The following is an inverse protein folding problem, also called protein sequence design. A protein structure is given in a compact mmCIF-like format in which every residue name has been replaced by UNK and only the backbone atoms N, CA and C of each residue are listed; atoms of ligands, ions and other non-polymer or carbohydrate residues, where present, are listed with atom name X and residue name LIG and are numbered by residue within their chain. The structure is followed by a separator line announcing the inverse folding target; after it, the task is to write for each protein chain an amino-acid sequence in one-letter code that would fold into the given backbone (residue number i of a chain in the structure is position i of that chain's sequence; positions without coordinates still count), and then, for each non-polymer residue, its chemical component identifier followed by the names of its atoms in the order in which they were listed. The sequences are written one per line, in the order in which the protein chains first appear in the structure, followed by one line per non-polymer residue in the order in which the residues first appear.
data_IF_887316209591
#
_entry.id   IF_887316209591
#
_cell.length_a   1.000
_cell.length_b   1.000
_cell.length_c   1.000
_cell.angle_alpha   90.00
_cell.angle_beta   90.00
_cell.angle_gamma   90.00
#
_symmetry.space_group_name_H-M   'P 1'
#
loop_
_entity.id
_entity.type
_entity.pdbx_description
1 polymer ?
#
# COMPACT_ATOMS: atom_id res chain seq x y z
N UNK A 1 -12.95 -34.36 -12.52
CA UNK A 1 -11.66 -33.56 -12.17
C UNK A 1 -11.87 -32.76 -11.32
N UNK A 2 -10.73 -32.83 -10.26
CA UNK A 2 -11.65 -31.88 -9.16
C UNK A 2 -10.60 -30.75 -8.98
N UNK A 3 -11.26 -29.76 -9.41
CA UNK A 3 -10.40 -28.34 -9.59
C UNK A 3 -9.93 -27.99 -8.41
N UNK A 4 -8.64 -28.43 -7.92
CA UNK A 4 -7.93 -27.63 -6.76
C UNK A 4 -7.74 -26.05 -6.89
N UNK A 5 -8.20 -25.73 -6.53
CA UNK A 5 -8.61 -24.24 -6.43
C UNK A 5 -7.42 -23.23 -6.00
N UNK A 6 -6.49 -22.55 -6.45
CA UNK A 6 -5.24 -21.69 -6.45
C UNK A 6 -5.50 -21.35 -4.89
N UNK A 7 -4.31 -22.03 -4.09
CA UNK A 7 -4.43 -21.18 -3.21
C UNK A 7 -3.35 -19.90 -2.88
N UNK A 8 -4.55 -19.10 -3.13
CA UNK A 8 -3.62 -17.61 -3.24
C UNK A 8 -2.87 -16.72 -1.86
N UNK A 9 -1.77 -16.75 -2.22
CA UNK A 9 -0.94 -15.95 -1.26
C UNK A 9 -0.32 -14.98 -1.60
N UNK A 10 -0.05 -13.71 -0.73
CA UNK A 10 -0.37 -12.51 -1.04
C UNK A 10 1.99 -13.22 -0.58
N UNK A 11 2.95 -12.46 -1.38
CA UNK A 11 4.48 -12.21 -1.83
C UNK A 11 4.67 -10.95 -1.87
N UNK A 12 5.70 -10.83 -0.70
CA UNK A 12 6.35 -9.22 -0.66
C UNK A 12 8.01 -8.88 -0.68
N UNK A 13 8.16 -8.35 -2.20
CA UNK A 13 9.32 -7.72 -1.12
C UNK A 13 9.30 -6.20 -1.44
N UNK A 14 10.88 -5.65 -1.05
CA UNK A 14 11.05 -4.70 -0.75
C UNK A 14 11.31 -3.85 -2.70
N UNK A 15 10.99 -3.38 -3.39
CA UNK A 15 11.07 -2.73 -4.95
C UNK A 15 10.98 -1.05 -4.79
N UNK A 16 12.10 -0.81 -4.89
CA UNK A 16 12.21 0.28 -5.15
C UNK A 16 11.92 1.25 -6.32
N UNK A 17 11.21 2.45 -5.82
CA UNK A 17 10.63 3.45 -7.33
C UNK A 17 11.59 3.71 -8.45
N UNK A 18 11.65 3.42 -9.77
CA UNK A 18 12.09 3.83 -10.39
C UNK A 18 11.99 4.37 -11.53
N UNK A 19 10.67 4.71 -11.31
CA UNK A 19 10.07 5.80 -12.04
C UNK A 19 10.94 6.98 -12.92
N UNK A 20 11.58 6.94 -13.90
CA UNK A 20 12.25 8.08 -14.85
C UNK A 20 11.45 9.31 -15.05
N UNK A 21 12.13 10.69 -13.96
CA UNK A 21 11.71 11.69 -14.36
C UNK A 21 12.66 12.95 -15.19
N UNK A 22 11.64 13.46 -16.17
CA UNK A 22 12.31 14.12 -17.20
C UNK A 22 11.55 15.46 -16.83
N UNK A 23 11.96 16.47 -15.63
CA UNK A 23 11.15 18.09 -15.74
C UNK A 23 9.67 17.08 -15.09
N UNK A 24 8.41 18.14 -15.70
CA UNK A 24 7.08 17.52 -15.29
C UNK A 24 6.52 15.91 -15.74
N UNK A 25 7.51 15.22 -16.67
CA UNK A 25 7.45 14.21 -17.21
C UNK A 25 7.89 13.10 -16.85
N UNK A 26 7.15 12.23 -16.22
CA UNK A 26 7.32 10.37 -15.68
C UNK A 26 7.08 9.64 -16.76
N UNK A 27 8.09 8.64 -16.78
CA UNK A 27 7.97 7.64 -17.95
C UNK A 27 7.67 6.56 -16.91
N UNK A 28 7.15 5.09 -17.78
CA UNK A 28 6.75 3.81 -16.73
C UNK A 28 8.43 3.37 -16.53
N UNK A 29 8.97 3.22 -15.09
CA UNK A 29 10.34 2.59 -15.20
C UNK A 29 10.48 1.29 -16.22
N UNK A 30 11.69 0.75 -16.28
CA UNK A 30 11.85 -0.67 -16.61
C UNK A 30 11.08 -1.47 -16.39
N UNK A 31 9.90 -2.29 -16.62
CA UNK A 31 9.15 -3.13 -16.26
C UNK A 31 9.55 -5.05 -16.85
N UNK A 32 9.95 -5.72 -15.55
CA UNK A 32 10.41 -6.81 -16.28
C UNK A 32 9.50 -7.89 -15.39
N UNK A 33 9.18 -9.08 -15.62
CA UNK A 33 8.38 -10.05 -14.81
C UNK A 33 8.62 -9.83 -13.25
N UNK A 34 9.56 -9.27 -12.94
CA UNK A 34 10.61 -8.86 -11.41
C UNK A 34 10.63 -7.95 -11.52
N UNK A 35 10.03 -7.03 -11.62
CA UNK A 35 9.70 -5.80 -11.33
C UNK A 35 7.98 -5.34 -10.57
N UNK A 36 7.84 -5.17 -9.17
CA UNK A 36 6.74 -5.75 -8.14
C UNK A 36 7.42 -5.64 -6.48
N UNK A 37 6.49 -4.88 -6.33
CA UNK A 37 6.42 -5.01 -4.31
C UNK A 37 5.43 -6.13 -3.27
N UNK A 38 4.39 -6.51 -4.53
CA UNK A 38 3.50 -7.35 -3.91
C UNK A 38 2.86 -7.98 -5.16
N UNK A 39 2.66 -9.55 -5.09
CA UNK A 39 2.45 -10.42 -5.86
C UNK A 39 1.82 -11.46 -5.70
N UNK A 40 0.26 -12.15 -6.09
CA UNK A 40 -0.61 -13.15 -5.47
C UNK A 40 -0.18 -13.87 -7.37
N UNK A 41 0.14 -15.23 -6.89
CA UNK A 41 0.12 -16.03 -8.40
C UNK A 41 -1.44 -16.48 -8.38
N UNK A 42 -1.96 -17.07 -9.83
CA UNK A 42 -3.19 -16.96 -10.13
C UNK A 42 -3.59 -18.08 -11.04
N UNK A 43 -2.34 -18.46 -11.24
CA UNK A 43 -2.34 -19.85 -12.20
C UNK A 43 -0.46 -20.11 -12.30
N UNK A 44 -0.31 -21.15 -13.01
CA UNK A 44 1.30 -21.90 -13.22
C UNK A 44 1.31 -20.67 -14.23
N UNK A 45 2.63 -20.12 -14.31
CA UNK A 45 3.41 -18.69 -15.03
C UNK A 45 2.84 -17.18 -14.97
N UNK A 46 1.32 -17.11 -14.47
CA UNK A 46 0.44 -15.91 -13.98
C UNK A 46 0.41 -15.57 -12.91
N UNK A 47 0.31 -14.57 -12.51
CA UNK A 47 0.41 -13.63 -11.29
C UNK A 47 -0.13 -12.29 -11.30
N UNK A 48 -1.07 -11.69 -10.82
CA UNK A 48 -1.28 -10.06 -10.24
C UNK A 48 -0.33 -9.24 -9.74
N UNK A 49 0.35 -8.55 -9.87
CA UNK A 49 1.34 -7.83 -9.08
C UNK A 49 1.11 -6.20 -8.72
N UNK A 50 1.56 -5.89 -7.96
CA UNK A 50 1.69 -4.15 -7.57
C UNK A 50 2.98 -3.91 -7.74
N UNK A 51 3.48 -2.95 -8.23
CA UNK A 51 4.72 -2.03 -8.35
C UNK A 51 4.70 -0.75 -8.37
N UNK A 52 5.31 0.04 -7.74
CA UNK A 52 5.23 1.72 -7.56
C UNK A 52 5.75 2.11 -8.72
N UNK A 53 4.90 3.62 -9.23
CA UNK A 53 4.75 4.06 -10.36
C UNK A 53 4.38 5.15 -10.61
N UNK A 54 4.74 6.27 -11.19
CA UNK A 54 4.32 7.42 -11.26
C UNK A 54 4.02 8.33 -9.49
N UNK A 55 4.37 7.68 -8.97
CA UNK A 55 4.12 7.97 -7.44
C UNK A 55 3.25 7.50 -6.55
N UNK A 56 2.26 6.43 -7.32
CA UNK A 56 1.78 5.16 -6.87
C UNK A 56 2.39 3.83 -6.92
N UNK A 57 1.01 3.05 -6.26
CA UNK A 57 1.01 1.45 -6.79
C UNK A 57 0.09 1.46 -7.93
N UNK A 58 0.63 0.78 -8.85
CA UNK A 58 0.18 0.47 -9.95
C UNK A 58 -0.41 -1.13 -9.86
N UNK A 59 -1.57 -1.57 -10.22
CA UNK A 59 -1.90 -3.26 -10.14
C UNK A 59 -2.28 -3.55 -11.81
N UNK A 60 -1.49 -4.74 -12.25
CA UNK A 60 -1.49 -5.73 -13.38
C UNK A 60 -1.06 -6.69 -13.19
N UNK A 61 -0.95 -7.51 -14.36
CA UNK A 61 -0.72 -8.95 -14.31
C UNK A 61 0.79 -8.92 -14.62
N UNK A 62 1.48 -10.06 -14.28
CA UNK A 62 2.88 -10.45 -14.10
C UNK A 62 3.63 -10.39 -15.42
N UNK A 63 2.45 -11.07 -16.58
CA UNK A 63 3.06 -11.31 -18.04
C UNK A 63 2.19 -10.04 -18.94
N UNK A 64 2.49 -9.10 -19.33
CA UNK A 64 1.62 -8.24 -20.04
C UNK A 64 3.05 -7.30 -21.25
N UNK A 65 2.05 -7.13 -22.59
CA UNK A 65 2.76 -6.28 -23.08
C UNK A 65 2.87 -4.41 -22.66
N UNK A 66 1.84 -4.37 -21.94
CA UNK A 66 1.97 -2.63 -21.17
C UNK A 66 1.27 -2.27 -20.25
N UNK A 67 2.70 -2.17 -19.45
CA UNK A 67 2.25 -1.68 -18.07
C UNK A 67 2.52 -0.64 -17.63
N UNK A 68 1.84 0.32 -18.73
CA UNK A 68 1.98 1.75 -18.69
C UNK A 68 0.34 2.34 -18.01
N UNK A 69 -0.34 1.47 -18.59
CA UNK A 69 -1.79 1.34 -18.21
C UNK A 69 -2.37 1.17 -17.02
N UNK A 70 -1.84 0.54 -16.23
CA UNK A 70 -2.39 0.09 -15.01
C UNK A 70 -2.82 0.96 -14.10
N UNK A 71 -3.80 0.47 -13.54
CA UNK A 71 -4.56 1.77 -12.45
C UNK A 71 -3.61 1.62 -11.56
N UNK A 72 -4.07 2.49 -10.66
CA UNK A 72 -3.41 3.02 -9.06
C UNK A 72 -4.84 1.97 -7.90
N UNK A 73 -3.41 1.31 -7.13
CA UNK A 73 -4.24 0.46 -6.16
C UNK A 73 -5.46 0.83 -5.37
N UNK A 74 -5.48 2.57 -5.53
CA UNK A 74 -7.09 2.93 -4.63
C UNK A 74 -7.81 2.66 -5.48
N UNK A 75 -8.18 2.70 -6.90
CA UNK A 75 -9.26 1.94 -7.48
C UNK A 75 -10.08 1.05 -7.33
N UNK A 76 -11.36 0.94 -7.67
CA UNK A 76 -11.98 -0.59 -7.10
C UNK A 76 -11.36 -1.61 -7.83
N UNK A 77 -11.53 -3.06 -7.24
CA UNK A 77 -10.98 -4.24 -7.81
C UNK A 77 -11.65 -4.85 -8.99
N UNK A 78 -13.18 -4.21 -9.35
CA UNK A 78 -13.86 -4.56 -10.37
C UNK A 78 -13.36 -3.53 -11.26
N UNK A 79 -12.78 -2.42 -11.30
CA UNK A 79 -12.25 -1.58 -12.57
C UNK A 79 -10.98 -1.55 -12.48
N UNK A 80 -10.03 -2.14 -11.68
CA UNK A 80 -8.85 -2.82 -12.05
C UNK A 80 -8.71 -4.37 -13.14
N UNK A 81 -9.44 -4.78 -12.50
CA UNK A 81 -9.48 -6.24 -12.95
C UNK A 81 -10.18 -5.63 -14.74
N UNK A 82 -11.42 -5.08 -14.79
CA UNK A 82 -11.81 -4.76 -16.13
C UNK A 82 -11.02 -4.05 -16.72
N UNK A 83 -9.77 -3.04 -16.40
CA UNK A 83 -8.57 -2.75 -17.31
C UNK A 83 -7.62 -3.44 -17.55
N UNK A 84 -7.11 -4.61 -17.11
CA UNK A 84 -6.32 -5.56 -17.18
C UNK A 84 -6.52 -6.74 -17.51
N UNK A 85 -8.01 -7.25 -17.80
CA UNK A 85 -8.74 -8.16 -17.77
C UNK A 85 -7.56 -9.20 -19.02
N UNK A 86 -7.59 -8.36 -20.59
CA UNK A 86 -6.68 -9.07 -21.68
C UNK A 86 -5.70 -8.71 -21.71
N UNK A 87 -5.06 -8.67 -20.51
CA UNK A 87 -3.54 -9.66 -19.94
C UNK A 87 -3.60 -10.84 -19.61
N UNK A 88 -4.68 -11.45 -19.07
CA UNK A 88 -4.81 -12.63 -18.11
C UNK A 88 -4.24 -13.89 -18.96
N UNK A 89 -4.10 -13.85 -20.43
CA UNK A 89 -3.04 -15.18 -20.43
C UNK A 89 -3.84 -16.09 -20.64
N UNK A 90 -4.60 -16.76 -20.11
CA UNK A 90 -4.87 -17.70 -19.97
C UNK A 90 -6.89 -17.94 -19.40
N UNK A 91 -8.06 -17.89 -19.98
CA UNK A 91 -9.42 -17.93 -20.27
C UNK A 91 -9.74 -18.66 -18.74
N UNK A 92 -8.98 -20.00 -18.61
CA UNK A 92 -9.79 -20.67 -17.30
C UNK A 92 -8.87 -20.34 -15.91
N UNK A 93 -8.46 -18.89 -15.90
CA UNK A 93 -8.28 -17.88 -14.83
C UNK A 93 -9.38 -17.21 -14.69
N UNK A 94 -10.23 -17.70 -13.43
CA UNK A 94 -11.71 -17.14 -13.29
C UNK A 94 -11.80 -16.13 -13.00
N UNK A 95 -12.18 -15.19 -12.87
CA UNK A 95 -12.56 -13.88 -12.74
C UNK A 95 -12.72 -13.67 -11.07
N UNK A 96 -13.26 -14.25 -10.06
CA UNK A 96 -13.46 -14.04 -8.96
C UNK A 96 -12.04 -14.48 -8.42
N UNK A 97 -10.66 -15.20 -9.29
CA UNK A 97 -9.82 -15.22 -8.41
C UNK A 97 -8.84 -13.92 -8.82
N UNK A 98 -9.09 -13.64 -10.10
CA UNK A 98 -8.54 -12.13 -9.91
C UNK A 98 -8.45 -11.44 -9.09
N UNK A 99 -10.23 -11.12 -9.05
CA UNK A 99 -10.86 -10.48 -8.20
C UNK A 99 -10.60 -10.35 -6.58
N UNK A 100 -9.79 -11.66 -6.07
CA UNK A 100 -9.93 -12.03 -5.24
C UNK A 100 -7.99 -11.40 -4.63
N UNK A 101 -7.04 -12.02 -5.73
CA UNK A 101 -5.67 -11.34 -5.98
C UNK A 101 -5.43 -9.85 -5.95
N UNK A 102 -6.69 -9.42 -6.45
CA UNK A 102 -6.37 -7.60 -6.60
C UNK A 102 -6.71 -6.85 -5.14
N UNK A 103 -8.05 -7.88 -4.27
CA UNK A 103 -7.95 -7.21 -3.05
C UNK A 103 -6.95 -7.41 -1.86
N UNK A 104 -6.25 -8.76 -2.23
CA UNK A 104 -5.17 -9.16 -1.58
C UNK A 104 -4.04 -8.45 -1.32
N UNK A 105 -4.09 -7.71 -2.80
CA UNK A 105 -2.87 -7.17 -2.78
C UNK A 105 -2.95 -5.28 -2.54
N UNK A 106 -4.45 -4.83 -2.36
CA UNK A 106 -4.57 -3.70 -2.24
C UNK A 106 -4.91 -3.82 -0.46
N UNK A 107 -5.26 -4.50 0.30
CA UNK A 107 -5.17 -5.18 1.45
C UNK A 107 -4.04 -5.02 2.05
N UNK A 108 -2.70 -5.88 1.49
CA UNK A 108 -1.77 -5.83 2.00
C UNK A 108 -0.58 -4.21 2.10
N UNK A 109 -1.01 -3.40 0.66
CA UNK A 109 -0.46 -2.12 0.69
C UNK A 109 -1.38 -1.47 1.78
N UNK A 110 -2.89 -1.25 1.72
CA UNK A 110 -3.18 -0.15 3.02
C UNK A 110 -2.24 -0.75 4.51
N UNK A 111 -2.20 -2.21 4.88
CA UNK A 111 -1.58 -2.28 5.78
C UNK A 111 -0.24 -2.02 6.28
N UNK A 112 0.81 -1.89 5.01
CA UNK A 112 1.48 -1.27 4.94
C UNK A 112 1.73 0.51 4.98
N UNK A 113 0.73 1.08 4.25
CA UNK A 113 0.99 2.42 4.23
C UNK A 113 -0.13 2.95 5.62
N UNK A 114 -0.27 2.11 6.32
CA UNK A 114 -1.18 2.32 7.79
C UNK A 114 -0.01 2.90 8.36
N UNK A 115 -0.47 4.30 9.44
CA UNK A 115 0.51 5.52 10.31
C UNK A 115 1.24 4.27 11.12
N UNK A 116 2.32 3.91 11.11
CA UNK A 116 2.61 3.26 11.79
C UNK A 116 2.81 4.12 13.33
N UNK A 117 2.45 3.37 14.74
CA UNK A 117 2.61 3.80 16.05
C UNK A 117 3.87 5.05 16.23
N UNK A 118 5.07 4.67 15.78
CA UNK A 118 6.13 5.61 15.81
C UNK A 118 6.53 6.62 14.62
N UNK A 119 5.69 6.55 13.20
CA UNK A 119 5.09 7.47 12.74
C UNK A 119 4.27 8.60 13.14
N UNK A 120 3.22 8.05 13.65
CA UNK A 120 2.03 8.98 14.22
C UNK A 120 2.70 10.02 15.71
N UNK A 121 3.78 8.76 16.18
CA UNK A 121 4.37 9.87 17.80
C UNK A 121 5.07 10.90 17.40
N UNK A 122 6.16 10.35 16.16
CA UNK A 122 6.98 11.32 15.00
C UNK A 122 6.08 12.45 14.53
N UNK A 123 5.07 12.48 14.24
CA UNK A 123 4.43 13.20 13.77
C UNK A 123 3.59 14.42 14.39
N UNK A 124 2.99 13.51 15.65
CA UNK A 124 2.79 14.65 16.74
C UNK A 124 3.53 15.31 17.39
N UNK A 125 4.74 14.80 17.64
CA UNK A 125 6.60 15.20 18.43
C UNK A 125 6.69 16.61 17.36
N UNK A 126 6.84 16.33 16.24
CA UNK A 126 7.06 17.80 15.22
C UNK A 126 6.02 18.95 14.96
N UNK A 127 4.52 18.50 14.99
CA UNK A 127 3.21 19.49 15.14
C UNK A 127 3.37 20.05 15.96
N UNK A 128 3.74 20.02 17.52
CA UNK A 128 4.07 20.23 18.70
C UNK A 128 4.88 21.19 18.82
N UNK A 129 6.70 20.43 18.37
CA UNK A 129 7.64 21.53 18.34
C UNK A 129 7.25 22.68 17.63
N UNK A 130 6.49 22.55 16.42
CA UNK A 130 6.62 23.91 15.43
C UNK A 130 5.34 24.92 16.69
N UNK A 131 4.88 24.61 16.86
CA UNK A 131 3.84 25.13 18.01
C UNK A 131 4.48 25.66 18.91
N UNK A 132 5.48 25.03 19.99
CA UNK A 132 6.05 25.47 20.96
C UNK A 132 7.40 26.84 20.47
N UNK A 133 7.67 26.45 19.12
CA UNK A 133 8.69 27.22 18.12
C UNK A 133 7.89 28.48 17.60
N UNK A 134 6.73 28.93 17.55
CA UNK A 134 6.10 29.58 16.82
C UNK A 134 5.62 30.77 18.38
N UNK A 135 5.39 29.71 19.77
CA UNK A 135 5.05 30.59 20.69
C UNK A 135 6.11 31.54 21.68
N UNK A 136 7.28 30.91 21.06
CA UNK A 136 8.60 31.61 22.15
C UNK A 136 8.65 32.07 23.32
N UNK A 137 8.68 30.84 23.97
CA UNK A 137 9.29 30.90 25.70
C UNK A 137 9.02 29.78 26.15
N UNK A 138 9.92 29.06 26.45
CA UNK A 138 9.39 27.50 27.17
C UNK A 138 10.61 27.25 28.62
N UNK A 139 9.03 27.42 29.61
CA UNK A 139 9.68 27.12 30.77
C UNK A 139 9.84 25.73 31.36
N UNK A 140 10.83 25.08 32.29
CA UNK A 140 11.09 23.73 32.42
C UNK A 140 9.28 23.07 32.95
N UNK A 141 8.20 24.06 33.59
CA UNK A 141 7.46 23.48 33.57
C UNK A 141 6.35 23.00 32.58
N UNK A 142 6.94 23.92 31.43
CA UNK A 142 6.15 23.46 29.90
C UNK A 142 6.28 22.16 29.37
N UNK A 143 7.76 21.63 29.76
CA UNK A 143 8.31 20.38 29.20
C UNK A 143 7.81 19.04 30.18
N UNK A 144 7.66 18.91 31.12
CA UNK A 144 5.98 18.16 32.23
C UNK A 144 5.12 18.32 31.45
N UNK A 145 4.67 19.25 31.22
CA UNK A 145 3.41 19.36 30.87
C UNK A 145 3.08 18.78 29.03
N UNK A 146 4.26 18.86 28.65
CA UNK A 146 4.64 18.43 26.96
C UNK A 146 4.69 16.76 27.20
N UNK A 147 5.39 16.41 28.15
CA UNK A 147 5.17 14.64 28.29
C UNK A 147 4.33 14.32 28.81
N UNK A 148 3.23 14.80 29.62
CA UNK A 148 1.93 14.68 30.28
C UNK A 148 0.96 14.81 28.88
N UNK A 149 0.85 15.49 28.15
CA UNK A 149 -0.03 15.62 27.14
C UNK A 149 0.45 14.79 25.94
N UNK A 150 1.93 14.47 25.62
CA UNK A 150 2.32 13.42 24.39
C UNK A 150 1.86 11.79 24.65
N UNK A 151 2.23 12.19 26.34
CA UNK A 151 1.36 10.33 26.73
C UNK A 151 0.19 10.63 26.77
N UNK A 152 -0.40 11.17 27.21
CA UNK A 152 -1.80 11.25 27.02
C UNK A 152 -2.74 11.39 25.39
N UNK A 153 -2.03 11.49 24.56
CA UNK A 153 -2.50 11.82 23.08
C UNK A 153 -2.11 10.49 22.49
N UNK A 154 -0.51 9.74 22.98
CA UNK A 154 -0.66 8.47 22.75
C UNK A 154 -1.59 7.10 23.26
N UNK A 155 -1.73 7.44 24.69
CA UNK A 155 -2.45 6.70 24.93
C UNK A 155 -3.98 6.55 24.84
N UNK A 156 -4.05 7.93 23.92
CA UNK A 156 -5.85 8.00 23.30
C UNK A 156 -5.51 7.13 22.12
N UNK A 157 -4.70 7.32 21.14
CA UNK A 157 -4.32 7.11 19.72
C UNK A 157 -4.48 5.22 20.19
N UNK A 158 -3.48 5.13 20.81
CA UNK A 158 -3.60 3.33 21.34
C UNK A 158 -4.99 2.78 21.29
N UNK A 159 -5.84 3.52 22.47
CA UNK A 159 -6.82 2.80 22.51
C UNK A 159 -8.05 3.32 21.51
N UNK A 160 -7.85 4.05 20.47
CA UNK A 160 -8.50 4.27 19.40
C UNK A 160 -8.30 3.13 18.28
N UNK A 161 -6.91 2.84 18.32
CA UNK A 161 -6.68 1.79 17.15
C UNK A 161 -6.58 0.39 17.97
N UNK A 162 -6.97 0.55 19.02
CA UNK A 162 -6.99 -0.84 20.10
C UNK A 162 -8.67 -1.66 19.86
N UNK A 163 -9.41 -0.66 19.67
CA UNK A 163 -11.16 -0.93 19.95
C UNK A 163 -11.18 -1.27 18.57
N UNK A 164 -11.24 -1.18 17.61
CA UNK A 164 -11.56 -1.61 15.83
C UNK A 164 -10.85 -3.60 15.69
N UNK A 165 -10.01 -3.84 16.66
CA UNK A 165 -10.04 -5.49 16.63
C UNK A 165 -10.96 -6.38 17.00
N UNK A 166 -11.57 -6.00 18.21
CA UNK A 166 -12.51 -6.32 18.89
C UNK A 166 -13.99 -6.98 18.82
N UNK A 167 -13.64 -7.75 17.36
CA UNK A 167 -15.03 -8.14 16.90
C UNK A 167 -15.66 -9.29 17.84
N UNK A 168 -16.49 -9.34 18.34
CA UNK A 168 -17.21 -10.12 19.41
C UNK A 168 -18.18 -10.95 18.33
#
# INVERSE_FOLDING_TARGET
MTTTEPRLQIERRDQENLTPTAGPVMMTPPISEDYWAYRVRVADGQAIVAFPKFGTIGIGFAVEEDWNTNLPFDSSAETIYEHIEHNRGDETIARETCLRAIRIIQDAIKADQAPTLSGVEAAAARVLRDEIAAEGVITTADTESFDRTVRSLVAAVRSALGAEGGVA
#
